data_IF_344513236504
#
_entry.id   IF_344513236504
#
_cell.length_a   1.000
_cell.length_b   1.000
_cell.length_c   1.000
_cell.angle_alpha   90.00
_cell.angle_beta   90.00
_cell.angle_gamma   90.00
#
_symmetry.space_group_name_H-M   'P 1'
#
loop_
_entity.id
_entity.type
_entity.pdbx_description
1 polymer ?
#
# COMPACT_ATOMS: atom_id res chain seq x y z
N UNK A 1 47.13 38.32 29.38
CA UNK A 1 47.61 37.50 28.53
C UNK A 1 47.22 36.15 28.80
N UNK A 2 45.98 35.52 28.31
CA UNK A 2 45.37 36.21 26.84
C UNK A 2 44.24 35.61 27.14
N UNK A 3 42.86 36.32 27.27
CA UNK A 3 41.22 36.08 26.99
C UNK A 3 40.98 35.83 25.97
N UNK A 4 40.35 34.35 25.63
CA UNK A 4 39.98 33.67 24.44
C UNK A 4 38.21 33.63 25.00
N UNK A 5 37.95 35.02 24.10
CA UNK A 5 36.65 34.64 23.71
C UNK A 5 36.24 33.94 22.66
N UNK A 6 35.51 32.94 22.93
CA UNK A 6 35.04 31.88 21.54
C UNK A 6 33.35 32.18 21.70
N UNK A 7 33.05 33.21 20.84
CA UNK A 7 31.63 33.41 20.65
C UNK A 7 31.16 32.13 19.87
N UNK A 8 30.10 31.62 20.00
CA UNK A 8 29.56 30.34 19.78
C UNK A 8 28.59 31.51 18.12
N UNK A 9 28.85 30.96 17.17
CA UNK A 9 27.93 31.65 15.89
C UNK A 9 27.05 30.71 16.14
N UNK A 10 25.57 31.01 16.79
CA UNK A 10 24.55 30.59 16.54
C UNK A 10 24.26 29.89 14.89
N UNK A 11 24.51 28.96 14.34
CA UNK A 11 24.16 28.51 13.39
C UNK A 11 22.68 28.45 13.04
N UNK A 12 21.98 29.40 12.37
CA UNK A 12 20.58 29.27 12.23
C UNK A 12 20.05 28.34 11.20
N UNK A 13 20.05 27.18 11.67
CA UNK A 13 19.36 26.67 10.71
C UNK A 13 18.23 26.91 10.02
N UNK A 14 18.58 27.30 8.44
CA UNK A 14 17.71 27.54 7.80
C UNK A 14 16.26 26.37 8.21
N UNK A 15 15.57 26.51 8.16
CA UNK A 15 14.10 26.09 8.22
C UNK A 15 14.02 26.02 6.30
N UNK A 16 14.35 25.20 5.85
CA UNK A 16 13.71 24.32 4.75
C UNK A 16 12.82 23.40 5.41
N UNK A 17 11.14 24.30 5.35
CA UNK A 17 10.33 23.92 4.97
C UNK A 17 10.45 22.43 4.00
N UNK A 18 10.20 21.30 4.40
CA UNK A 18 10.47 20.36 2.96
C UNK A 18 8.82 20.73 2.54
N UNK A 19 9.03 21.33 1.32
CA UNK A 19 8.24 21.41 0.58
C UNK A 19 6.76 20.10 0.78
N UNK A 20 5.68 20.94 1.54
CA UNK A 20 4.76 19.54 1.63
C UNK A 20 3.94 19.85 0.03
N UNK A 21 4.34 18.21 0.43
CA UNK A 21 3.78 17.49 -0.71
C UNK A 21 2.20 17.77 -1.56
N UNK A 22 2.44 18.69 -2.64
CA UNK A 22 1.07 19.57 -3.28
C UNK A 22 0.28 18.46 -4.11
N UNK A 23 -0.64 18.09 -3.57
CA UNK A 23 -1.43 17.12 -4.84
C UNK A 23 -1.16 15.83 -4.40
N UNK A 24 -1.25 15.25 -3.14
CA UNK A 24 -1.43 13.80 -3.35
C UNK A 24 -3.47 13.53 -3.97
N UNK A 25 -3.54 12.67 -4.86
CA UNK A 25 -5.14 12.89 -5.23
C UNK A 25 -5.42 12.18 -4.45
N UNK A 26 -7.06 12.74 -4.30
CA UNK A 26 -7.73 12.37 -3.37
C UNK A 26 -9.08 12.13 -4.20
N UNK A 27 -9.55 11.23 -4.07
CA UNK A 27 -10.90 10.66 -5.17
C UNK A 27 -12.32 11.10 -4.42
N UNK A 28 -12.19 11.56 -2.88
CA UNK A 28 -12.93 11.80 -2.16
C UNK A 28 -12.97 13.59 -2.06
N UNK A 29 -14.33 14.00 -2.86
CA UNK A 29 -14.57 15.61 -2.58
C UNK A 29 -14.62 16.16 -1.37
N UNK A 30 -15.31 15.59 -0.12
CA UNK A 30 -15.42 16.07 1.06
C UNK A 30 -17.13 16.80 1.20
N UNK A 31 -17.47 16.04 -0.03
CA UNK A 31 -19.11 16.70 -0.36
C UNK A 31 -19.99 15.30 -0.19
N UNK A 32 -20.03 14.46 -0.28
CA UNK A 32 -20.52 12.85 -0.61
C UNK A 32 -20.46 12.45 -1.77
N UNK A 33 -19.93 12.81 -2.29
CA UNK A 33 -19.26 12.58 -3.83
C UNK A 33 -18.40 12.28 -3.88
N UNK A 34 -17.82 11.35 -5.05
CA UNK A 34 -16.11 10.97 -5.21
C UNK A 34 -15.96 11.14 -6.64
N UNK A 35 -14.76 11.29 -7.11
CA UNK A 35 -14.26 11.83 -8.22
C UNK A 35 -13.55 9.90 -8.66
N UNK A 36 -13.50 9.51 -9.90
CA UNK A 36 -12.92 8.58 -10.35
C UNK A 36 -11.55 9.00 -11.05
N UNK A 37 -10.69 8.36 -11.22
CA UNK A 37 -10.35 6.67 -10.40
C UNK A 37 -10.08 7.06 -9.02
N UNK A 38 -10.84 5.89 -8.08
CA UNK A 38 -10.59 5.81 -6.91
C UNK A 38 -9.01 5.59 -6.36
N UNK A 39 -8.22 5.14 -7.30
CA UNK A 39 -6.69 5.08 -7.06
C UNK A 39 -6.11 5.65 -8.24
N UNK A 40 -5.21 6.72 -8.50
CA UNK A 40 -3.94 6.76 -9.56
C UNK A 40 -3.46 6.02 -9.85
N UNK A 41 -2.59 5.28 -10.64
CA UNK A 41 -1.89 4.94 -10.51
C UNK A 41 -1.40 3.46 -11.12
N UNK A 42 -0.64 2.78 -11.08
CA UNK A 42 -0.82 1.09 -11.57
C UNK A 42 -0.92 0.36 -10.73
N UNK A 43 -2.33 0.11 -10.72
CA UNK A 43 -3.09 -0.57 -9.83
C UNK A 43 -4.05 -1.63 -10.89
N UNK A 44 -4.12 -2.01 -11.94
CA UNK A 44 -4.38 -2.69 -12.41
C UNK A 44 -5.51 -4.37 -12.00
N UNK A 45 -6.29 -4.80 -12.24
CA UNK A 45 -6.68 -6.00 -12.02
C UNK A 45 -7.59 -6.10 -10.18
N UNK A 46 -8.07 -4.98 -10.21
CA UNK A 46 -8.16 -5.07 -8.21
C UNK A 46 -9.02 -6.51 -8.07
N UNK A 47 -8.81 -7.06 -7.07
CA UNK A 47 -9.76 -7.80 -6.28
C UNK A 47 -9.95 -7.09 -5.11
N UNK A 48 -11.30 -7.52 -4.77
CA UNK A 48 -11.64 -7.06 -3.20
C UNK A 48 -12.42 -7.95 -2.04
N UNK A 49 -12.07 -7.88 -1.30
CA UNK A 49 -13.00 -8.41 -0.07
C UNK A 49 -13.35 -7.40 1.01
N UNK A 50 -14.31 -7.45 1.89
CA UNK A 50 -14.50 -7.28 2.88
C UNK A 50 -14.58 -8.07 4.12
N UNK A 51 -14.80 -7.78 5.32
CA UNK A 51 -14.24 -8.54 6.56
C UNK A 51 -14.22 -7.23 7.29
N UNK A 52 -15.66 -7.02 8.21
CA UNK A 52 -16.38 -6.38 9.07
C UNK A 52 -16.79 -4.91 8.40
N UNK A 53 -15.81 -4.11 8.83
CA UNK A 53 -16.01 -2.89 8.50
C UNK A 53 -15.20 -2.23 7.79
N UNK A 54 -14.13 -3.16 7.32
CA UNK A 54 -13.43 -2.88 6.39
C UNK A 54 -13.22 -3.25 4.83
N UNK A 55 -12.41 -3.14 3.98
CA UNK A 55 -12.51 -3.47 2.74
C UNK A 55 -10.91 -3.78 2.50
N UNK A 56 -10.89 -4.92 1.65
CA UNK A 56 -9.40 -4.65 1.23
C UNK A 56 -9.43 -5.08 -0.02
N UNK A 57 -7.94 -4.44 -0.79
CA UNK A 57 -8.11 -4.46 -2.20
C UNK A 57 -6.58 -5.64 -2.28
N UNK A 58 -6.44 -6.12 -3.58
CA UNK A 58 -5.09 -6.39 -4.30
C UNK A 58 -5.35 -5.70 -5.05
N UNK A 59 -4.18 -5.93 -6.04
CA UNK A 59 -4.22 -5.88 -7.81
C UNK A 59 -2.25 -7.07 -8.63
N UNK A 60 -2.67 -6.31 -9.28
CA UNK A 60 -1.85 -7.30 -10.56
C UNK A 60 -0.40 -6.64 -10.43
N UNK A 61 0.83 -7.17 -9.61
CA UNK A 61 2.35 -6.38 -9.13
C UNK A 61 3.12 -6.49 -10.64
N UNK A 62 3.26 -7.07 -11.06
CA UNK A 62 3.89 -7.75 -12.38
C UNK A 62 5.25 -8.30 -11.64
N UNK A 63 6.25 -7.99 -12.44
CA UNK A 63 7.61 -7.81 -11.99
C UNK A 63 7.79 -7.19 -10.86
N UNK A 64 7.48 -6.57 -9.95
CA UNK A 64 7.81 -6.06 -8.72
C UNK A 64 7.19 -6.86 -7.97
N UNK A 65 8.79 -6.14 -6.58
CA UNK A 65 8.60 -7.12 -5.44
C UNK A 65 8.88 -6.03 -4.50
N UNK A 66 8.32 -6.00 -3.31
CA UNK A 66 7.27 -6.74 -2.92
C UNK A 66 6.14 -6.29 -3.20
N UNK A 67 5.44 -7.52 -3.87
CA UNK A 67 4.28 -7.55 -4.43
C UNK A 67 2.94 -7.71 -3.67
N UNK A 68 1.75 -7.97 -4.46
CA UNK A 68 0.51 -8.20 -4.27
C UNK A 68 0.11 -7.28 -2.60
N UNK A 69 0.70 -5.75 -3.26
CA UNK A 69 0.15 -4.56 -2.10
C UNK A 69 -1.10 -4.43 -1.88
N UNK A 70 -1.70 -4.52 -0.67
CA UNK A 70 -3.26 -4.61 0.23
C UNK A 70 -3.50 -3.23 0.80
N UNK A 71 -3.96 -2.95 0.13
CA UNK A 71 -5.08 -1.70 0.36
C UNK A 71 -6.00 -2.01 0.97
N UNK A 72 -6.42 -0.93 2.25
CA UNK A 72 -7.45 -1.25 3.09
C UNK A 72 -8.23 0.14 3.55
N UNK A 73 -9.93 0.07 3.15
CA UNK A 73 -10.76 1.21 3.11
C UNK A 73 -11.86 0.77 4.07
N UNK A 74 -12.44 2.35 4.38
CA UNK A 74 -14.02 2.24 5.65
C UNK A 74 -14.92 2.02 4.70
N UNK A 75 -14.25 2.69 3.50
CA UNK A 75 -15.96 3.35 2.41
C UNK A 75 -15.48 3.27 1.34
N UNK A 76 -15.02 2.25 0.12
CA UNK A 76 -14.69 1.64 -0.38
C UNK A 76 -13.48 3.20 -1.74
N UNK A 77 -13.45 4.09 -0.97
CA UNK A 77 -12.90 4.98 -1.64
C UNK A 77 -11.85 5.98 -1.51
N UNK A 78 -11.65 6.03 -0.14
CA UNK A 78 -10.35 6.01 0.50
C UNK A 78 -10.07 5.05 1.30
N UNK A 79 -8.82 4.50 0.60
CA UNK A 79 -7.65 4.00 0.60
C UNK A 79 -6.61 3.62 0.79
N UNK A 80 -5.99 3.12 1.86
CA UNK A 80 -4.91 3.01 2.48
C UNK A 80 -3.87 1.80 2.42
N UNK A 81 -2.56 2.03 1.71
CA UNK A 81 -1.77 0.11 1.74
C UNK A 81 -1.57 0.60 3.18
N UNK A 82 -1.56 -1.02 3.54
CA UNK A 82 -0.93 -1.43 4.80
C UNK A 82 0.11 -2.69 5.06
N UNK A 83 0.11 -3.52 3.83
CA UNK A 83 1.56 -4.58 3.68
C UNK A 83 1.29 -5.11 2.22
N UNK A 84 2.07 -5.99 1.91
CA UNK A 84 2.53 -6.74 0.74
C UNK A 84 2.48 -7.97 0.91
N UNK A 85 1.53 -8.89 0.28
CA UNK A 85 1.57 -10.01 0.67
C UNK A 85 2.51 -11.16 -0.31
N UNK A 86 3.49 -10.46 -0.94
CA UNK A 86 4.28 -11.68 -1.62
C UNK A 86 5.66 -10.95 -1.59
N UNK A 87 6.71 -11.26 -0.92
CA UNK A 87 7.95 -11.03 -1.13
C UNK A 87 9.01 -11.75 -1.94
N UNK A 88 8.64 -12.93 -2.40
CA UNK A 88 9.48 -13.83 -2.80
C UNK A 88 8.93 -13.15 -4.03
N UNK A 89 10.19 -13.25 -5.13
CA UNK A 89 9.77 -13.54 -6.61
C UNK A 89 9.75 -14.95 -7.24
N UNK A 90 8.42 -14.97 -7.99
CA UNK A 90 7.63 -16.47 -8.68
C UNK A 90 6.92 -16.29 -10.03
N UNK A 91 8.16 -14.95 -10.66
CA UNK A 91 7.51 -14.49 -12.15
C UNK A 91 6.47 -13.29 -11.54
N UNK A 92 6.49 -12.85 -13.26
CA UNK A 92 5.74 -11.66 -12.92
C UNK A 92 4.40 -12.19 -12.82
N UNK A 93 3.47 -11.28 -11.74
CA UNK A 93 2.25 -11.22 -11.05
C UNK A 93 1.58 -11.02 -11.86
N UNK A 94 -0.09 -11.54 -12.83
CA UNK A 94 -1.24 -11.04 -13.25
C UNK A 94 -2.43 -10.74 -12.47
N UNK A 95 -3.19 -11.10 -12.66
CA UNK A 95 -4.35 -11.10 -12.30
C UNK A 95 -4.83 -11.39 -10.84
N UNK A 96 -5.25 -10.94 -9.88
CA UNK A 96 -4.95 -11.98 -8.50
C UNK A 96 -6.63 -12.00 -7.99
N UNK A 97 -6.64 -13.03 -7.25
CA UNK A 97 -8.17 -12.37 -6.72
C UNK A 97 -7.91 -12.85 -5.06
N UNK A 98 -8.73 -12.17 -4.44
CA UNK A 98 -8.53 -12.14 -2.79
C UNK A 98 -9.85 -12.32 -2.03
N UNK A 99 -9.81 -13.59 -1.37
CA UNK A 99 -11.16 -14.12 -0.92
C UNK A 99 -10.92 -14.45 0.87
N UNK A 100 -11.90 -14.02 1.57
CA UNK A 100 -12.03 -14.85 2.77
C UNK A 100 -12.40 -16.26 3.17
N UNK A 101 -12.34 -16.80 3.58
CA UNK A 101 -13.05 -18.13 3.98
C UNK A 101 -12.60 -18.83 5.56
N UNK A 102 -13.09 -19.19 6.27
CA UNK A 102 -13.45 -19.84 7.39
C UNK A 102 -12.42 -18.79 8.44
N UNK A 103 -12.09 -17.47 8.08
CA UNK A 103 -11.63 -16.69 9.18
C UNK A 103 -10.04 -16.93 8.60
N UNK A 104 -9.50 -17.68 6.95
CA UNK A 104 -8.43 -16.88 6.57
C UNK A 104 -8.86 -16.08 5.54
N UNK A 105 -7.72 -15.24 5.07
CA UNK A 105 -7.20 -15.26 3.78
C UNK A 105 -6.93 -15.63 2.85
N UNK A 106 -7.27 -15.61 1.71
CA UNK A 106 -6.10 -16.21 0.21
C UNK A 106 -6.52 -15.34 -0.56
N UNK A 107 -5.25 -15.16 -1.11
CA UNK A 107 -4.62 -14.66 -2.43
C UNK A 107 -3.89 -15.43 -3.29
N UNK A 108 -5.06 -16.07 -4.84
CA UNK A 108 -5.04 -16.47 -5.75
C UNK A 108 -4.15 -15.78 -6.81
N UNK A 109 -3.19 -15.82 -7.35
CA UNK A 109 -2.62 -15.13 -8.53
C UNK A 109 -1.56 -16.22 -9.67
N UNK A 110 -1.78 -16.07 -11.02
CA UNK A 110 -0.70 -16.35 -11.91
C UNK A 110 0.66 -15.98 -11.93
N UNK A 111 1.35 -16.83 -11.90
CA UNK A 111 3.17 -16.01 -11.67
C UNK A 111 4.10 -17.23 -12.61
N UNK A 112 4.97 -16.98 -13.08
CA UNK A 112 5.78 -18.02 -13.90
C UNK A 112 5.64 -19.31 -14.60
N UNK A 113 4.14 -18.94 -14.97
CA UNK A 113 3.30 -20.56 -15.86
C UNK A 113 2.77 -21.19 -14.85
N UNK A 114 2.49 -20.73 -13.74
CA UNK A 114 1.36 -21.55 -12.61
C UNK A 114 0.79 -20.95 -12.20
N UNK A 115 -0.65 -21.12 -11.05
CA UNK A 115 -1.12 -20.53 -10.23
C UNK A 115 -0.51 -20.89 -8.76
N UNK A 116 -0.45 -19.56 -8.17
CA UNK A 116 0.57 -19.66 -6.91
C UNK A 116 -1.41 -18.71 -5.76
N UNK A 117 -0.55 -19.66 -3.90
CA UNK A 117 -2.08 -18.99 -3.54
C UNK A 117 -0.65 -18.39 -2.24
N UNK A 118 -1.35 -17.30 -1.67
CA UNK A 118 -0.97 -16.69 -0.25
C UNK A 118 -1.91 -16.50 0.50
N UNK A 119 -1.71 -17.18 1.90
CA UNK A 119 -2.76 -16.73 3.09
C UNK A 119 -2.26 -16.43 4.56
N UNK A 120 -2.95 -15.82 4.73
CA UNK A 120 -3.03 -14.56 6.24
C UNK A 120 -4.56 -14.98 6.94
N UNK A 121 -3.87 -14.88 8.65
CA UNK A 121 -5.40 -14.35 9.44
C UNK A 121 -5.72 -12.61 9.63
N UNK A 122 -4.43 -12.40 9.17
CA UNK A 122 -5.02 -10.78 8.92
C UNK A 122 -4.30 -10.29 7.50
N UNK A 123 -4.81 -9.12 7.44
CA UNK A 123 -4.54 -8.43 5.57
C UNK A 123 -3.27 -7.85 6.19
N UNK A 124 -2.90 -7.39 7.05
CA UNK A 124 -1.77 -6.68 7.26
C UNK A 124 -0.54 -7.57 7.85
N UNK A 125 -0.65 -9.25 7.19
CA UNK A 125 0.01 -10.07 7.64
C UNK A 125 0.50 -11.30 9.22
N UNK A 126 1.11 -11.74 9.36
CA UNK A 126 2.25 -11.96 8.06
C UNK A 126 1.63 -13.06 7.00
N UNK A 127 2.29 -12.94 5.97
CA UNK A 127 1.43 -13.97 4.83
C UNK A 127 2.47 -15.02 4.83
N UNK A 128 1.68 -16.03 4.10
CA UNK A 128 2.51 -17.29 3.93
C UNK A 128 3.73 -17.24 2.94
N UNK A 129 4.24 -17.86 2.46
CA UNK A 129 4.96 -18.28 1.62
C UNK A 129 4.03 -18.72 0.33
N UNK A 130 4.33 -18.43 -1.01
CA UNK A 130 3.38 -19.19 -2.17
C UNK A 130 3.46 -20.62 -2.25
#
# INVERSE_FOLDING_TARGET
MILVLSGLISYSQSNVKAKSIENQYHADLGNGYFENPILRGNYADPSVVRDGNSYYMTHSSFDNIPGLLIWQSYDLVNWKPIANALTDFVGGVWAPDIIKYKGLFYIYFPAGGTNWVVTAKDPAGPWSKP
#
